data_IF_885283793777
#
_entry.id   IF_885283793777
#
_cell.length_a   1.000
_cell.length_b   1.000
_cell.length_c   1.000
_cell.angle_alpha   90.00
_cell.angle_beta   90.00
_cell.angle_gamma   90.00
#
_symmetry.space_group_name_H-M   'P 1'
#
loop_
_entity.id
_entity.type
_entity.pdbx_description
1 polymer ?
#
# COMPACT_ATOMS: atom_id res chain seq x y z
N UNK A 1 9.94 7.87 -12.18
CA UNK A 1 8.68 8.14 -10.78
C UNK A 1 7.95 7.06 -10.79
N UNK A 2 7.67 6.47 -10.61
CA UNK A 2 5.66 5.60 -10.61
C UNK A 2 4.76 6.56 -10.58
N UNK A 3 4.31 6.21 -11.72
CA UNK A 3 2.82 7.14 -11.38
C UNK A 3 2.14 6.46 -10.35
N UNK A 4 0.44 7.30 -10.19
CA UNK A 4 -0.27 7.07 -9.15
C UNK A 4 -0.47 5.49 -8.94
N UNK A 5 -0.95 4.73 -10.07
CA UNK A 5 -1.40 3.06 -10.11
C UNK A 5 0.28 2.23 -10.09
N UNK A 6 1.34 2.89 -10.16
CA UNK A 6 2.38 2.28 -9.99
C UNK A 6 3.01 2.33 -8.32
N UNK A 7 2.45 3.13 -7.68
CA UNK A 7 2.07 3.71 -6.50
C UNK A 7 1.15 2.48 -5.44
N UNK A 8 0.22 2.53 -6.35
CA UNK A 8 -0.64 0.91 -5.63
C UNK A 8 -0.50 -0.68 -5.61
N UNK A 9 0.54 -0.83 -7.01
CA UNK A 9 1.27 -1.79 -7.39
C UNK A 9 2.48 -2.03 -6.15
N UNK A 10 3.30 -0.60 -5.94
CA UNK A 10 4.38 -0.77 -4.87
C UNK A 10 3.71 -1.45 -4.20
N UNK A 11 2.93 -1.04 -3.54
CA UNK A 11 2.07 -1.18 -2.53
C UNK A 11 1.83 -2.77 -1.81
N UNK A 12 1.07 -3.05 -3.00
CA UNK A 12 0.38 -4.72 -3.19
C UNK A 12 1.83 -5.21 -2.85
N UNK A 13 3.17 -5.14 -3.88
CA UNK A 13 4.38 -5.97 -4.01
C UNK A 13 4.98 -5.69 -2.39
N UNK A 14 4.78 -4.70 -2.03
CA UNK A 14 5.68 -4.47 -0.54
C UNK A 14 4.83 -5.68 -0.01
N UNK A 15 3.35 -5.50 0.29
CA UNK A 15 2.98 -6.52 1.35
C UNK A 15 2.81 -8.11 1.44
N UNK A 16 2.32 -8.37 -0.35
CA UNK A 16 2.52 -9.53 -0.66
C UNK A 16 3.65 -10.40 -0.59
N UNK A 17 5.29 -10.05 -0.78
CA UNK A 17 6.62 -10.39 -0.48
C UNK A 17 7.01 -10.97 0.68
N UNK A 18 6.04 -10.91 1.62
CA UNK A 18 5.88 -11.51 2.96
C UNK A 18 5.08 -11.62 3.65
N UNK A 19 4.94 -12.93 4.21
CA UNK A 19 3.66 -13.42 5.23
C UNK A 19 3.71 -11.83 6.02
N UNK A 20 5.06 -11.72 6.90
CA UNK A 20 5.18 -11.08 8.50
C UNK A 20 4.06 -10.08 7.99
N UNK A 21 4.49 -9.34 6.94
CA UNK A 21 3.94 -7.71 6.16
C UNK A 21 2.89 -8.21 6.49
N UNK A 22 2.19 -9.15 5.16
CA UNK A 22 1.09 -9.11 5.24
C UNK A 22 -0.11 -9.52 6.13
N UNK A 23 0.40 -10.30 7.01
CA UNK A 23 -0.40 -10.11 8.73
C UNK A 23 -0.15 -8.62 9.55
N UNK A 24 0.73 -8.33 9.42
CA UNK A 24 0.86 -6.75 9.96
C UNK A 24 -0.07 -6.21 8.97
N UNK A 25 0.07 -6.26 7.83
CA UNK A 25 -1.14 -5.36 6.85
C UNK A 25 -3.19 -5.55 7.55
N UNK A 26 -2.89 -6.81 7.95
CA UNK A 26 -4.23 -7.93 8.36
C UNK A 26 -4.79 -7.25 9.35
N UNK A 27 -3.69 -7.24 10.37
CA UNK A 27 -4.24 -6.65 11.83
C UNK A 27 -4.93 -5.24 11.74
N UNK A 28 -4.68 -4.52 10.81
CA UNK A 28 -5.32 -3.00 10.33
C UNK A 28 -6.11 -3.07 9.20
N UNK A 29 -6.26 -3.77 8.75
CA UNK A 29 -7.07 -3.71 7.73
C UNK A 29 -8.00 -5.49 7.07
N UNK A 30 -8.87 -5.60 7.28
CA UNK A 30 -9.64 -6.80 7.02
C UNK A 30 -9.34 -7.27 5.46
N UNK A 31 -9.00 -6.47 4.78
CA UNK A 31 -9.13 -6.35 3.45
C UNK A 31 -7.85 -6.44 2.73
N UNK A 32 -7.58 -7.51 1.72
CA UNK A 32 -6.46 -7.59 0.82
C UNK A 32 -6.30 -6.89 -0.19
N UNK A 33 -5.05 -5.73 0.09
CA UNK A 33 -4.92 -5.58 -1.33
C UNK A 33 -5.16 -6.23 -2.56
N UNK A 34 -5.53 -5.77 -3.74
CA UNK A 34 -5.68 -6.76 -4.60
C UNK A 34 -4.50 -6.24 -5.78
N UNK A 35 -3.78 -7.35 -6.74
CA UNK A 35 -3.00 -7.41 -7.57
C UNK A 35 -3.36 -6.53 -8.63
N UNK A 36 -3.01 -5.39 -9.10
CA UNK A 36 -3.47 -4.80 -10.26
C UNK A 36 -2.99 -5.64 -11.63
N UNK A 37 -3.87 -5.34 -12.82
CA UNK A 37 -3.50 -6.55 -14.19
C UNK A 37 -3.08 -5.26 -14.94
N UNK A 38 -2.26 -5.41 -16.15
CA UNK A 38 -2.35 -4.06 -17.05
C UNK A 38 -3.02 -4.72 -18.18
N UNK A 39 -3.82 -6.30 -18.48
CA UNK A 39 -4.38 -5.95 -19.67
C UNK A 39 -6.39 -5.88 -18.91
N UNK A 40 -6.10 -5.53 -17.82
CA UNK A 40 -7.76 -5.75 -17.42
C UNK A 40 -7.73 -4.27 -16.48
N UNK A 41 -8.75 -3.02 -16.79
CA UNK A 41 -8.82 -2.28 -16.05
C UNK A 41 -9.82 -2.37 -15.04
N UNK A 42 -10.45 -3.71 -15.28
CA UNK A 42 -11.42 -3.73 -13.86
C UNK A 42 -10.33 -3.77 -12.01
N UNK A 43 -9.31 -4.75 -12.40
CA UNK A 43 -8.59 -4.63 -11.52
C UNK A 43 -7.91 -3.51 -10.80
N UNK A 44 -7.74 -2.89 -11.74
CA UNK A 44 -7.32 -1.26 -11.50
C UNK A 44 -8.12 -0.50 -10.40
N UNK A 45 -9.77 -0.58 -11.15
CA UNK A 45 -10.70 -0.08 -10.09
C UNK A 45 -11.13 -0.72 -8.64
N UNK A 46 -10.93 -2.11 -8.83
CA UNK A 46 -10.97 -2.81 -7.41
C UNK A 46 -9.59 -2.66 -6.77
N UNK A 47 -8.29 -2.39 -7.27
CA UNK A 47 -7.42 -1.92 -6.42
C UNK A 47 -7.81 -0.80 -5.78
N UNK A 48 -7.80 0.55 -6.48
CA UNK A 48 -8.08 1.32 -5.71
C UNK A 48 -9.09 2.00 -4.85
N UNK A 49 -9.99 0.70 -5.08
CA UNK A 49 -11.49 1.02 -4.40
C UNK A 49 -10.51 0.52 -2.70
N UNK A 50 -9.96 -0.55 -2.80
CA UNK A 50 -9.14 -1.09 -1.45
C UNK A 50 -8.81 -0.12 -0.79
N UNK A 51 -7.36 0.92 -1.89
CA UNK A 51 -6.83 1.99 -0.91
C UNK A 51 -7.69 2.66 -1.02
N UNK A 52 -8.66 3.09 -1.33
CA UNK A 52 -9.75 4.74 -1.08
C UNK A 52 -10.39 4.44 0.38
N UNK A 53 -10.91 2.88 0.55
CA UNK A 53 -11.37 2.85 1.80
C UNK A 53 -10.97 2.41 2.95
N UNK A 54 -9.62 2.00 2.94
CA UNK A 54 -8.53 1.22 4.13
C UNK A 54 -6.74 2.09 3.85
N UNK A 55 -7.35 3.51 3.50
CA UNK A 55 -5.89 4.19 3.19
C UNK A 55 -5.29 4.64 4.22
N UNK A 56 -6.35 4.94 5.59
CA UNK A 56 -5.58 5.46 6.81
C UNK A 56 -4.99 3.79 7.86
N UNK A 57 -5.49 3.04 7.18
CA UNK A 57 -5.35 1.52 7.71
C UNK A 57 -3.82 0.59 7.09
N UNK A 58 -3.88 1.12 6.15
CA UNK A 58 -2.43 1.24 5.01
C UNK A 58 -1.29 2.06 6.09
N UNK A 59 -1.48 3.14 5.89
CA UNK A 59 -0.86 3.98 6.76
C UNK A 59 -0.36 3.53 8.15
N UNK A 60 -1.20 3.17 8.95
CA UNK A 60 -1.15 2.56 10.42
C UNK A 60 -0.03 1.07 10.18
N UNK A 61 -0.52 0.31 9.55
CA UNK A 61 0.39 -0.86 9.17
C UNK A 61 1.67 -0.72 8.66
N UNK A 62 2.41 0.50 7.74
CA UNK A 62 3.13 1.18 6.93
C UNK A 62 4.26 1.76 7.99
N UNK A 63 3.32 2.23 9.07
CA UNK A 63 4.28 2.95 10.16
C UNK A 63 4.56 1.97 11.10
N UNK A 64 3.60 1.07 11.47
CA UNK A 64 4.04 0.05 12.46
C UNK A 64 5.13 -0.69 12.04
N UNK A 65 5.29 -0.97 10.90
CA UNK A 65 6.65 -1.54 10.18
C UNK A 65 7.64 -0.78 9.73
N UNK A 66 7.88 0.16 10.07
CA UNK A 66 8.81 1.47 10.15
C UNK A 66 9.67 1.60 11.31
N UNK A 67 8.59 0.90 12.35
CA UNK A 67 8.80 1.10 13.89
C UNK A 67 9.39 0.30 14.26
N UNK A 68 9.12 -1.18 13.61
CA UNK A 68 8.84 -2.32 14.64
C UNK A 68 10.57 -2.73 15.25
N UNK A 69 11.03 -3.02 16.11
CA UNK A 69 11.99 -3.56 16.26
C UNK A 69 12.73 -4.33 15.45
N UNK A 70 12.06 -5.52 15.42
CA UNK A 70 12.00 -6.60 14.33
C UNK A 70 12.28 -6.72 12.74
N UNK A 71 11.86 -5.30 12.42
CA UNK A 71 11.75 -5.35 11.15
C UNK A 71 13.18 -5.08 10.69
N UNK A 72 13.47 -5.59 8.80
CA UNK A 72 14.83 -5.48 8.80
C UNK A 72 14.99 -3.84 8.22
N UNK A 73 16.68 -3.60 7.95
CA UNK A 73 16.32 -2.37 7.54
C UNK A 73 15.90 -1.74 6.44
N UNK A 74 15.92 -2.81 5.26
CA UNK A 74 15.44 -2.47 4.28
C UNK A 74 13.43 -2.38 4.26
N UNK A 75 13.11 -3.48 5.18
CA UNK A 75 11.74 -3.53 5.47
C UNK A 75 11.40 -1.84 6.05
N UNK A 76 12.13 -1.19 6.79
CA UNK A 76 11.64 -0.14 7.78
C UNK A 76 11.88 1.14 6.39
N UNK A 77 13.06 1.10 6.10
CA UNK A 77 13.24 1.92 4.69
C UNK A 77 12.29 1.96 3.57
N UNK A 78 12.04 1.06 3.29
CA UNK A 78 10.79 0.49 1.94
C UNK A 78 9.28 0.97 2.60
N UNK A 79 8.99 1.21 3.89
CA UNK A 79 8.15 1.20 4.63
C UNK A 79 8.06 2.96 4.64
N UNK A 80 8.80 3.65 4.73
CA UNK A 80 9.27 4.95 5.03
C UNK A 80 9.02 5.56 3.81
N UNK A 81 9.43 5.08 2.95
CA UNK A 81 9.44 5.55 1.30
C UNK A 81 8.22 5.60 0.44
N UNK A 82 7.64 4.72 1.00
CA UNK A 82 5.89 4.56 0.73
C UNK A 82 5.41 5.38 1.76
N UNK A 83 5.25 5.73 2.65
CA UNK A 83 4.57 6.33 3.07
C UNK A 83 4.63 7.61 2.73
N UNK A 84 6.05 7.99 2.14
CA UNK A 84 6.26 9.40 1.67
C UNK A 84 5.07 9.36 0.40
N UNK A 85 4.61 8.76 -0.17
CA UNK A 85 4.20 8.48 -1.33
C UNK A 85 3.23 8.67 -1.48
N UNK A 86 2.56 7.81 -0.69
CA UNK A 86 1.00 7.75 -0.56
C UNK A 86 0.48 9.00 0.49
N UNK A 87 0.89 9.67 1.18
CA UNK A 87 0.69 10.72 1.86
C UNK A 87 0.94 12.42 1.08
N UNK A 88 1.28 12.11 -0.07
CA UNK A 88 1.55 13.24 -0.91
C UNK A 88 -0.26 13.39 -1.30
N UNK A 89 -0.54 15.19 -1.07
CA UNK A 89 -2.16 15.52 -2.17
C UNK A 89 -2.46 14.25 -3.38
N UNK A 90 -1.33 14.68 -4.50
CA UNK A 90 -1.20 14.11 -5.35
C UNK A 90 -1.81 12.53 -5.36
N UNK A 91 -1.63 11.73 -4.34
CA UNK A 91 -1.85 10.49 -4.26
C UNK A 91 -3.54 10.22 -3.86
N UNK A 92 -3.57 11.00 -2.80
CA UNK A 92 -4.82 11.08 -2.27
C UNK A 92 -6.06 11.68 -2.77
N UNK A 93 -5.63 12.82 -3.69
CA UNK A 93 -6.60 13.60 -4.91
C UNK A 93 -6.88 12.28 -5.59
N UNK A 94 -5.71 11.16 -6.27
CA UNK A 94 -6.17 10.49 -7.43
C UNK A 94 -6.96 9.15 -6.94
N UNK A 95 -6.50 8.70 -5.61
CA UNK A 95 -7.57 7.60 -5.00
C UNK A 95 -9.16 8.09 -4.54
N UNK A 96 -9.15 9.32 -4.96
CA UNK A 96 -10.54 9.70 -4.74
C UNK A 96 -11.16 9.52 -5.55
N UNK A 97 -10.71 10.23 -6.95
CA UNK A 97 -10.76 10.57 -8.34
C UNK A 97 -11.61 9.31 -9.36
N UNK A 98 -10.41 8.04 -8.94
CA UNK A 98 -10.78 6.74 -9.67
C UNK A 98 -11.38 5.66 -9.14
#
# INVERSE_FOLDING_TARGET
MAGYFGTVDCLWIYFSASTNRWEGLLKYSPLALIKESDTRWSSHREAVTVVHKHLGKIVEALNYLALDAVSSPETKYMSVSLLKRIQTFEFVAFTCFW
#
